data_IF_033464865041
#
_entry.id   IF_033464865041
#
_cell.length_a   1.000
_cell.length_b   1.000
_cell.length_c   1.000
_cell.angle_alpha   90.00
_cell.angle_beta   90.00
_cell.angle_gamma   90.00
#
_symmetry.space_group_name_H-M   'P 1'
#
loop_
_entity.id
_entity.type
_entity.pdbx_description
1 polymer ?
#
# COMPACT_ATOMS: atom_id res chain seq x y z
N UNK A 1 37.53 -8.04 32.28
CA UNK A 1 36.71 -7.27 33.07
C UNK A 1 36.15 -6.33 31.71
N UNK A 2 35.32 -6.51 31.59
CA UNK A 2 34.63 -5.40 30.81
C UNK A 2 33.75 -4.67 31.24
N UNK A 3 34.33 -3.66 31.29
CA UNK A 3 33.44 -1.97 31.30
C UNK A 3 32.98 -1.98 30.54
N UNK A 4 31.28 -1.91 30.87
CA UNK A 4 30.12 -1.19 30.15
C UNK A 4 29.66 -0.24 30.38
N UNK A 5 29.61 1.44 29.90
CA UNK A 5 29.61 2.55 29.90
C UNK A 5 27.79 2.60 31.17
N UNK A 6 27.70 3.12 31.93
CA UNK A 6 26.68 3.80 32.43
C UNK A 6 26.19 4.33 31.73
N UNK A 7 24.70 4.59 31.51
CA UNK A 7 23.78 5.09 30.08
C UNK A 7 23.79 6.86 31.17
N UNK A 8 24.46 7.55 30.40
CA UNK A 8 24.71 9.02 30.49
C UNK A 8 23.23 9.37 30.29
N UNK A 9 22.50 10.67 31.64
CA UNK A 9 21.14 10.86 31.57
C UNK A 9 21.20 11.91 30.17
N UNK A 10 21.85 12.38 29.63
CA UNK A 10 22.07 13.58 28.56
C UNK A 10 22.03 14.83 28.99
N UNK A 11 22.00 15.81 28.34
CA UNK A 11 21.53 16.69 28.57
C UNK A 11 20.08 17.69 28.67
N UNK A 12 19.79 18.09 30.35
CA UNK A 12 18.60 17.80 30.77
C UNK A 12 17.59 19.02 29.47
N UNK A 13 16.41 18.36 29.42
CA UNK A 13 15.33 19.17 28.59
C UNK A 13 15.47 20.82 29.35
N UNK A 14 15.14 21.29 27.64
CA UNK A 14 14.77 22.99 28.45
C UNK A 14 13.17 22.47 28.16
N UNK A 15 12.49 22.13 27.85
CA UNK A 15 10.56 22.16 27.95
C UNK A 15 10.10 20.91 28.83
N UNK A 16 9.06 21.34 29.75
CA UNK A 16 8.50 20.74 30.68
C UNK A 16 7.80 20.02 29.79
N UNK A 17 7.10 18.70 30.51
CA UNK A 17 5.99 17.70 30.19
C UNK A 17 4.66 18.33 29.90
N UNK A 18 4.02 18.98 30.43
CA UNK A 18 3.10 20.04 29.92
C UNK A 18 3.33 21.13 28.66
N UNK A 19 4.43 21.67 28.67
CA UNK A 19 4.97 22.70 27.36
C UNK A 19 4.96 21.57 26.31
N UNK A 20 5.75 20.33 26.21
CA UNK A 20 5.39 19.41 25.10
C UNK A 20 3.86 18.90 24.60
N UNK A 21 3.23 18.92 25.58
CA UNK A 21 1.56 18.65 25.26
C UNK A 21 1.30 19.90 24.61
N UNK A 22 1.05 21.33 25.22
CA UNK A 22 0.70 22.27 24.40
C UNK A 22 1.13 22.23 23.26
N UNK A 23 2.58 22.10 22.78
CA UNK A 23 3.18 21.80 21.43
C UNK A 23 2.50 21.11 20.25
N UNK A 24 2.86 19.66 21.02
CA UNK A 24 2.03 18.87 20.40
C UNK A 24 0.28 18.53 20.06
N UNK A 25 -0.18 19.73 21.22
CA UNK A 25 -1.89 19.56 20.92
C UNK A 25 -2.28 20.78 19.46
N UNK A 26 -1.00 21.86 19.81
CA UNK A 26 -1.52 22.65 18.41
C UNK A 26 -0.69 22.21 17.46
N UNK A 27 -0.23 21.49 17.14
CA UNK A 27 0.30 21.13 15.61
C UNK A 27 -0.82 20.23 15.51
N UNK A 28 -1.42 19.42 16.22
CA UNK A 28 -2.75 18.56 16.10
C UNK A 28 -3.88 19.30 15.57
N UNK A 29 -3.85 20.52 16.00
CA UNK A 29 -5.36 21.54 15.12
C UNK A 29 -5.09 22.68 14.30
N UNK A 30 -3.50 22.51 14.27
CA UNK A 30 -2.51 23.49 12.98
C UNK A 30 -1.86 22.04 12.17
N UNK A 31 -2.11 21.22 11.41
CA UNK A 31 -1.50 20.35 11.22
C UNK A 31 -0.54 20.82 10.28
N UNK A 32 -1.40 21.84 9.41
CA UNK A 32 -0.19 22.51 8.12
C UNK A 32 0.84 23.65 8.37
N UNK A 33 1.13 23.79 9.59
CA UNK A 33 1.66 25.51 10.23
C UNK A 33 3.59 24.41 10.32
N UNK A 34 4.02 25.53 10.45
CA UNK A 34 5.48 25.07 10.53
C UNK A 34 6.29 24.96 11.71
N UNK A 35 6.95 24.36 11.96
CA UNK A 35 7.79 24.32 13.47
C UNK A 35 8.28 25.54 13.74
N UNK A 36 8.22 26.58 12.65
CA UNK A 36 8.77 27.87 12.93
C UNK A 36 7.64 29.09 13.92
N UNK A 37 6.51 28.63 13.24
CA UNK A 37 4.89 29.09 13.19
C UNK A 37 4.64 28.82 14.61
N UNK A 38 4.80 27.29 14.54
CA UNK A 38 4.52 27.18 15.93
C UNK A 38 5.32 27.55 17.37
N UNK A 39 6.68 28.27 16.86
CA UNK A 39 7.65 28.14 17.79
C UNK A 39 6.76 29.95 18.46
N UNK A 40 6.68 30.45 17.30
CA UNK A 40 6.22 32.19 17.37
C UNK A 40 5.12 32.07 18.46
N UNK A 41 4.42 30.97 18.16
CA UNK A 41 3.04 30.64 18.78
C UNK A 41 2.92 30.84 20.07
N UNK A 42 3.88 29.49 19.95
CA UNK A 42 4.06 29.06 21.86
C UNK A 42 5.52 29.67 22.51
N UNK A 43 6.32 30.74 22.00
CA UNK A 43 7.03 31.30 22.30
C UNK A 43 6.86 32.00 24.23
N UNK A 44 5.52 32.80 23.85
CA UNK A 44 5.24 33.83 24.86
C UNK A 44 4.82 32.71 26.06
N UNK A 45 4.10 31.43 26.23
CA UNK A 45 3.94 30.29 27.51
C UNK A 45 4.91 29.73 27.89
N UNK A 46 6.36 29.82 26.77
CA UNK A 46 7.05 28.85 27.19
C UNK A 46 8.06 29.68 28.68
N UNK A 47 8.90 29.00 29.58
CA UNK A 47 9.47 29.16 30.65
C UNK A 47 10.73 29.63 30.11
N UNK A 48 11.63 29.93 29.04
CA UNK A 48 12.22 29.81 28.38
C UNK A 48 12.48 30.01 26.71
N UNK A 49 13.38 30.70 25.66
CA UNK A 49 13.61 31.01 24.89
C UNK A 49 13.66 29.30 24.34
N UNK A 50 12.81 29.17 23.39
CA UNK A 50 13.24 27.45 22.47
C UNK A 50 13.25 27.88 20.97
N UNK A 51 14.13 27.01 20.40
CA UNK A 51 14.44 27.33 19.24
C UNK A 51 13.32 26.01 18.33
N UNK A 52 13.42 26.67 16.94
CA UNK A 52 12.18 25.75 16.02
C UNK A 52 12.76 24.20 15.75
N UNK A 53 14.19 23.92 16.32
CA UNK A 53 14.67 22.98 15.85
C UNK A 53 14.01 22.23 17.21
N UNK A 54 14.23 22.54 18.33
CA UNK A 54 13.31 21.89 19.72
C UNK A 54 11.83 21.82 19.03
N UNK A 55 11.45 22.54 19.03
CA UNK A 55 10.01 22.10 18.43
C UNK A 55 9.61 20.95 17.71
N UNK A 56 10.48 21.07 16.82
CA UNK A 56 10.27 19.86 15.39
C UNK A 56 10.81 18.27 16.12
N UNK A 57 12.10 18.76 17.12
CA UNK A 57 12.32 17.28 18.24
C UNK A 57 11.25 16.89 18.94
N UNK A 58 10.17 17.99 19.39
CA UNK A 58 8.83 17.79 20.32
C UNK A 58 7.98 16.96 19.50
N UNK A 59 7.96 17.60 18.27
CA UNK A 59 6.62 17.23 17.19
C UNK A 59 7.37 15.58 17.32
N UNK A 60 8.55 15.33 16.79
CA UNK A 60 9.02 13.79 16.46
C UNK A 60 8.94 13.22 17.64
N UNK A 61 9.00 13.43 18.48
CA UNK A 61 8.54 12.28 20.00
C UNK A 61 7.24 11.99 20.25
N UNK A 62 6.60 13.01 19.62
CA UNK A 62 4.99 13.04 19.64
C UNK A 62 4.65 11.68 18.28
N UNK A 63 5.08 11.85 17.40
CA UNK A 63 5.26 10.63 15.97
C UNK A 63 4.62 12.19 15.29
N UNK A 64 4.62 13.25 15.48
CA UNK A 64 4.34 14.13 13.96
C UNK A 64 5.41 14.34 13.41
N UNK A 65 5.71 13.81 12.41
CA UNK A 65 6.87 14.04 11.32
C UNK A 65 6.16 14.78 9.91
N UNK A 66 6.58 15.40 9.43
CA UNK A 66 6.09 16.35 7.74
C UNK A 66 6.47 15.29 7.33
N UNK A 67 6.00 14.42 5.91
CA UNK A 67 5.05 13.85 5.40
C UNK A 67 5.06 14.49 3.84
N UNK A 68 6.06 14.12 3.09
CA UNK A 68 5.68 14.90 1.55
C UNK A 68 4.87 13.72 0.96
N UNK A 69 3.62 13.80 0.78
CA UNK A 69 3.20 12.72 0.10
C UNK A 69 3.51 12.75 -1.32
N UNK A 70 4.21 11.44 -1.66
CA UNK A 70 4.66 11.43 -3.14
C UNK A 70 3.80 11.45 -4.47
N UNK A 71 3.50 12.99 -4.74
CA UNK A 71 2.64 13.46 -5.87
C UNK A 71 3.11 12.36 -7.12
N UNK A 72 2.56 11.22 -7.30
CA UNK A 72 2.45 10.51 -8.44
C UNK A 72 1.90 11.05 -9.65
N UNK A 73 2.37 11.25 -10.17
CA UNK A 73 1.94 11.72 -11.86
C UNK A 73 0.96 10.28 -12.23
N UNK A 74 -0.39 10.64 -12.24
CA UNK A 74 -1.34 10.17 -13.04
C UNK A 74 -0.66 9.27 -14.05
N UNK A 75 -0.58 7.92 -13.98
CA UNK A 75 0.26 7.73 -15.60
C UNK A 75 -0.69 7.40 -16.82
N UNK A 76 -0.39 8.65 -17.45
CA UNK A 76 -0.69 8.02 -19.01
C UNK A 76 -1.55 7.26 -19.59
N UNK A 77 -2.72 7.29 -20.10
CA UNK A 77 -2.86 5.93 -21.39
C UNK A 77 -1.95 5.72 -21.85
N UNK A 78 -0.92 6.88 -22.94
CA UNK A 78 0.39 5.92 -23.30
C UNK A 78 1.39 5.15 -22.52
N UNK A 79 1.15 5.70 -21.04
CA UNK A 79 2.19 5.40 -20.30
C UNK A 79 1.06 3.43 -19.10
N UNK A 80 0.54 3.76 -19.09
CA UNK A 80 -0.82 2.40 -18.96
C UNK A 80 -0.48 1.24 -19.98
N UNK A 81 -0.36 1.74 -21.82
CA UNK A 81 -0.27 0.73 -22.27
C UNK A 81 1.35 0.55 -22.89
N UNK A 82 2.65 1.53 -22.48
CA UNK A 82 3.70 0.49 -22.65
C UNK A 82 4.56 0.20 -21.89
N UNK A 83 3.41 0.35 -20.64
CA UNK A 83 4.08 -0.63 -19.25
C UNK A 83 3.09 -1.98 -19.40
N UNK A 84 3.21 -2.93 -20.43
CA UNK A 84 2.48 -4.33 -19.75
C UNK A 84 3.02 -4.68 -18.85
N UNK A 85 2.36 -5.39 -17.87
CA UNK A 85 2.45 -5.85 -16.38
C UNK A 85 2.44 -6.84 -16.74
N UNK A 86 3.52 -8.04 -16.60
CA UNK A 86 3.01 -9.29 -16.63
C UNK A 86 2.94 -9.77 -15.27
N UNK A 87 2.36 -10.28 -14.75
CA UNK A 87 1.71 -11.06 -13.46
C UNK A 87 1.28 -12.29 -13.49
N UNK A 88 2.30 -13.21 -12.42
CA UNK A 88 1.99 -14.43 -12.45
C UNK A 88 1.41 -14.58 -10.40
N UNK A 89 0.99 -16.15 -10.19
CA UNK A 89 1.11 -16.03 -8.93
C UNK A 89 2.95 -16.29 -8.23
N UNK A 90 2.68 -16.93 -7.19
CA UNK A 90 3.92 -17.35 -6.73
C UNK A 90 4.50 -18.66 -6.70
N UNK A 91 3.61 -19.47 -7.45
CA UNK A 91 3.66 -20.97 -7.65
C UNK A 91 5.19 -21.24 -7.29
N UNK A 92 5.84 -22.39 -6.57
CA UNK A 92 7.29 -22.81 -7.09
C UNK A 92 8.12 -22.39 -7.92
N UNK A 93 7.53 -23.17 -9.43
CA UNK A 93 7.76 -22.94 -10.83
C UNK A 93 8.16 -21.51 -11.07
N UNK A 94 6.98 -20.61 -10.90
CA UNK A 94 7.18 -19.32 -11.36
C UNK A 94 8.21 -18.86 -10.28
N UNK A 95 8.31 -18.81 -9.26
CA UNK A 95 9.49 -18.14 -8.26
C UNK A 95 10.64 -19.03 -8.39
N UNK A 96 10.98 -20.15 -9.18
CA UNK A 96 12.39 -20.75 -9.90
C UNK A 96 13.20 -19.37 -10.22
N UNK A 97 14.42 -19.34 -9.76
CA UNK A 97 15.53 -19.03 -10.00
C UNK A 97 15.28 -18.91 -11.85
N UNK A 98 15.93 -20.08 -12.29
CA UNK A 98 15.65 -20.26 -13.74
C UNK A 98 14.21 -19.27 -14.65
N UNK A 99 13.16 -19.63 -13.75
CA UNK A 99 12.39 -19.00 -14.30
C UNK A 99 12.35 -17.34 -14.13
N UNK A 100 12.81 -17.05 -13.24
CA UNK A 100 12.89 -15.52 -12.81
C UNK A 100 13.99 -14.81 -13.57
N UNK A 101 15.18 -15.62 -13.47
CA UNK A 101 16.13 -15.05 -14.59
C UNK A 101 15.76 -15.07 -16.35
N UNK A 102 14.74 -15.51 -17.08
CA UNK A 102 14.01 -16.05 -18.16
C UNK A 102 13.18 -14.42 -18.28
N UNK A 103 12.35 -14.48 -17.27
CA UNK A 103 11.05 -13.15 -17.23
C UNK A 103 12.16 -11.96 -17.00
N UNK A 104 12.91 -11.80 -16.52
CA UNK A 104 13.81 -10.28 -16.66
C UNK A 104 14.58 -10.16 -17.40
N UNK A 105 14.68 -11.41 -18.44
CA UNK A 105 15.03 -10.81 -19.97
C UNK A 105 14.00 -9.96 -20.92
N UNK A 106 13.26 -10.88 -20.47
CA UNK A 106 11.66 -10.47 -21.70
C UNK A 106 10.55 -9.29 -21.05
N UNK A 107 10.69 -9.25 -19.97
CA UNK A 107 9.46 -8.22 -19.23
C UNK A 107 9.43 -7.59 -17.85
N UNK A 108 9.27 -6.06 -18.09
CA UNK A 108 9.13 -5.73 -16.94
C UNK A 108 8.04 -6.39 -15.72
N UNK A 109 9.19 -7.12 -14.67
CA UNK A 109 8.71 -7.69 -13.64
C UNK A 109 7.67 -6.95 -12.65
N UNK A 110 6.41 -6.77 -12.62
CA UNK A 110 6.15 -6.87 -10.97
C UNK A 110 5.45 -7.65 -10.19
N UNK A 111 6.12 -8.17 -9.24
CA UNK A 111 5.95 -9.45 -8.22
C UNK A 111 4.19 -8.74 -7.58
N UNK A 112 3.48 -9.24 -7.56
CA UNK A 112 2.03 -9.46 -6.93
C UNK A 112 1.95 -9.96 -5.77
N UNK A 113 1.57 -9.49 -4.35
CA UNK A 113 1.10 -11.25 -3.45
C UNK A 113 -0.31 -11.44 -3.61
N UNK A 114 -0.84 -12.53 -3.39
CA UNK A 114 -1.60 -13.48 -3.63
C UNK A 114 -2.91 -13.61 -4.56
N UNK A 115 -3.25 -14.85 -4.73
CA UNK A 115 -4.06 -14.85 -6.25
C UNK A 115 -4.99 -15.06 -5.91
N UNK A 116 -5.79 -14.92 -4.82
CA UNK A 116 -7.36 -13.84 -4.53
C UNK A 116 -7.44 -13.12 -5.75
N UNK A 117 -6.77 -12.22 -6.05
CA UNK A 117 -6.59 -10.61 -7.18
C UNK A 117 -6.34 -11.16 -8.51
N UNK A 118 -6.12 -12.70 -8.40
CA UNK A 118 -5.95 -12.51 -9.71
C UNK A 118 -7.21 -12.78 -11.18
N UNK A 119 -7.21 -11.91 -12.58
CA UNK A 119 -8.09 -11.74 -13.40
C UNK A 119 -8.59 -13.44 -13.90
N UNK A 120 -7.41 -13.76 -13.47
CA UNK A 120 -7.12 -15.30 -14.67
C UNK A 120 -8.13 -16.37 -13.92
N UNK A 121 -7.88 -16.22 -12.38
CA UNK A 121 -8.87 -16.98 -11.44
C UNK A 121 -10.44 -16.91 -11.93
N UNK A 122 -11.08 -16.00 -12.81
CA UNK A 122 -12.16 -15.76 -12.70
C UNK A 122 -12.65 -16.09 -14.07
N UNK A 123 -11.70 -16.10 -14.78
CA UNK A 123 -11.66 -16.93 -16.22
C UNK A 123 -12.16 -18.38 -15.96
N UNK A 124 -11.11 -18.66 -15.32
CA UNK A 124 -11.18 -20.02 -15.08
C UNK A 124 -12.32 -20.53 -14.43
N UNK A 125 -13.13 -19.91 -13.33
CA UNK A 125 -14.12 -20.26 -13.12
C UNK A 125 -15.23 -19.76 -14.25
N UNK A 126 -15.54 -18.68 -15.09
CA UNK A 126 -15.78 -18.64 -16.07
C UNK A 126 -15.91 -20.24 -17.25
N UNK A 127 -14.94 -20.93 -17.08
CA UNK A 127 -15.00 -22.29 -17.96
C UNK A 127 -15.22 -23.12 -17.20
N UNK A 128 -15.58 -22.83 -15.97
CA UNK A 128 -15.52 -24.44 -14.93
C UNK A 128 -16.83 -24.48 -15.25
N UNK A 129 -17.77 -23.61 -14.97
CA UNK A 129 -19.29 -23.19 -15.55
C UNK A 129 -19.54 -23.19 -16.65
N UNK A 130 -18.71 -23.82 -17.75
CA UNK A 130 -19.36 -23.79 -19.30
C UNK A 130 -18.62 -24.63 -19.80
N UNK A 131 -18.02 -25.72 -19.32
CA UNK A 131 -16.97 -26.77 -19.97
C UNK A 131 -18.26 -28.22 -19.22
N UNK A 132 -19.08 -28.07 -18.66
CA UNK A 132 -20.34 -29.15 -17.88
C UNK A 132 -19.35 -30.56 -17.52
N UNK A 133 -20.10 -32.04 -18.08
CA UNK A 133 -19.45 -32.87 -18.25
C UNK A 133 -18.51 -33.48 -19.44
N UNK A 134 -17.66 -34.06 -19.34
CA UNK A 134 -16.82 -34.31 -20.69
C UNK A 134 -15.96 -35.69 -20.56
N UNK A 135 -16.25 -36.28 -21.63
CA UNK A 135 -15.22 -37.67 -21.65
C UNK A 135 -13.90 -37.84 -21.88
N UNK A 136 -13.93 -37.15 -23.01
CA UNK A 136 -12.26 -37.14 -23.40
C UNK A 136 -11.69 -36.27 -23.04
N UNK A 137 -10.39 -35.67 -23.40
CA UNK A 137 -9.25 -34.77 -23.24
C UNK A 137 -9.64 -33.82 -24.67
N UNK A 138 -9.99 -34.64 -25.55
CA UNK A 138 -9.68 -33.89 -26.76
C UNK A 138 -11.00 -33.19 -26.76
N UNK A 139 -12.16 -33.84 -26.41
CA UNK A 139 -13.39 -32.86 -25.97
C UNK A 139 -13.27 -31.63 -25.33
N UNK A 140 -12.39 -31.88 -24.21
CA UNK A 140 -11.96 -30.83 -23.43
C UNK A 140 -11.11 -29.51 -23.95
N UNK A 141 -10.09 -30.06 -24.47
CA UNK A 141 -9.70 -28.74 -25.16
C UNK A 141 -10.57 -28.35 -26.39
N UNK A 142 -11.21 -28.85 -27.48
CA UNK A 142 -12.05 -28.26 -28.14
C UNK A 142 -13.32 -27.30 -27.64
N UNK A 143 -14.01 -27.72 -26.42
CA UNK A 143 -14.65 -26.68 -25.69
C UNK A 143 -13.93 -25.91 -25.19
N UNK A 144 -13.04 -26.01 -24.30
CA UNK A 144 -12.01 -24.72 -23.92
C UNK A 144 -11.84 -24.05 -25.17
N UNK A 145 -11.24 -24.23 -26.19
CA UNK A 145 -11.05 -22.87 -27.61
C UNK A 145 -12.56 -22.44 -28.21
N UNK A 146 -13.60 -23.53 -27.84
CA UNK A 146 -14.82 -22.82 -28.09
C UNK A 146 -15.12 -21.89 -27.40
N UNK A 147 -14.88 -21.79 -26.37
CA UNK A 147 -15.62 -21.16 -25.18
C UNK A 147 -14.73 -19.79 -24.97
N UNK A 148 -13.73 -20.47 -25.24
CA UNK A 148 -12.37 -18.69 -25.53
C UNK A 148 -12.40 -17.87 -26.54
N UNK A 149 -13.59 -18.59 -27.37
CA UNK A 149 -13.34 -17.82 -29.16
C UNK A 149 -14.75 -17.29 -28.55
N UNK A 150 -16.06 -17.89 -27.85
CA UNK A 150 -17.42 -16.94 -27.85
C UNK A 150 -17.24 -15.71 -26.38
N UNK A 151 -16.16 -15.83 -25.95
CA UNK A 151 -15.98 -14.84 -24.44
C UNK A 151 -16.06 -13.41 -24.80
N UNK A 152 -17.23 -13.24 -24.90
CA UNK A 152 -16.93 -10.92 -25.28
C UNK A 152 -15.07 -10.40 -24.65
N UNK A 153 -15.03 -9.31 -25.02
CA UNK A 153 -13.55 -8.91 -24.42
C UNK A 153 -14.18 -7.87 -23.39
N UNK A 154 -15.45 -7.96 -23.23
CA UNK A 154 -16.27 -7.08 -22.39
C UNK A 154 -16.25 -7.65 -20.63
N UNK A 155 -16.41 -9.23 -21.14
CA UNK A 155 -15.98 -9.91 -19.66
C UNK A 155 -14.46 -9.82 -19.40
N UNK A 156 -13.64 -9.62 -20.35
CA UNK A 156 -12.16 -9.15 -19.76
C UNK A 156 -12.35 -7.99 -18.89
N UNK A 157 -12.49 -7.23 -19.86
CA UNK A 157 -12.77 -5.07 -19.36
C UNK A 157 -13.42 -5.40 -18.08
N UNK A 158 -14.60 -5.56 -18.15
CA UNK A 158 -14.99 -5.74 -16.67
C UNK A 158 -14.36 -6.47 -15.62
N UNK A 159 -14.10 -7.07 -15.83
CA UNK A 159 -13.24 -8.10 -14.76
C UNK A 159 -11.80 -6.92 -14.34
N UNK A 160 -11.38 -6.94 -15.29
CA UNK A 160 -9.93 -5.39 -14.80
C UNK A 160 -10.96 -3.97 -14.17
N UNK A 161 -11.74 -3.83 -14.62
CA UNK A 161 -12.44 -2.87 -14.34
C UNK A 161 -12.75 -2.42 -12.55
N UNK A 162 -12.91 -4.11 -12.40
CA UNK A 162 -13.51 -4.56 -11.05
C UNK A 162 -12.18 -4.52 -10.00
N UNK A 163 -11.14 -4.47 -10.76
CA UNK A 163 -9.72 -4.63 -9.73
C UNK A 163 -9.90 -3.61 -8.52
N UNK A 164 -10.14 -2.31 -8.36
CA UNK A 164 -9.67 -1.93 -7.39
C UNK A 164 -10.86 -2.07 -6.34
N UNK A 165 -11.67 -2.47 -7.01
CA UNK A 165 -12.82 -2.66 -5.89
C UNK A 165 -12.44 -4.10 -5.06
N UNK A 166 -11.97 -4.89 -6.38
CA UNK A 166 -11.48 -6.58 -5.24
C UNK A 166 -10.66 -6.64 -4.28
N UNK A 167 -9.19 -5.39 -5.11
CA UNK A 167 -8.42 -5.25 -4.00
C UNK A 167 -8.82 -4.55 -2.68
N UNK A 168 -9.60 -3.51 -2.56
CA UNK A 168 -10.54 -3.13 -1.67
C UNK A 168 -11.35 -4.07 -0.41
N UNK A 169 -11.74 -4.95 -1.56
CA UNK A 169 -12.54 -5.93 -0.32
C UNK A 169 -11.81 -7.06 0.18
N UNK A 170 -10.43 -7.00 -0.23
CA UNK A 170 -9.23 -8.34 0.40
C UNK A 170 -8.54 -7.66 1.17
N UNK A 171 -8.31 -6.42 0.92
CA UNK A 171 -7.54 -5.65 2.01
C UNK A 171 -9.03 -5.57 3.31
N UNK A 172 -9.67 -5.38 3.09
CA UNK A 172 -10.74 -4.80 4.27
C UNK A 172 -11.10 -6.42 5.09
N UNK A 173 -11.10 -7.87 4.26
CA UNK A 173 -11.29 -8.83 5.05
C UNK A 173 -10.27 -9.08 5.73
N UNK A 174 -8.77 -9.17 5.23
CA UNK A 174 -7.59 -9.09 6.06
C UNK A 174 -7.63 -8.22 7.29
N UNK A 175 -8.14 -7.22 7.27
CA UNK A 175 -7.83 -6.32 8.60
C UNK A 175 -9.29 -7.12 9.46
N UNK A 176 -10.13 -7.32 8.95
CA UNK A 176 -11.24 -7.78 9.47
C UNK A 176 -10.79 -9.17 10.72
N UNK A 177 -10.16 -9.90 9.69
CA UNK A 177 -9.59 -11.43 10.65
C UNK A 177 -8.71 -10.78 11.31
N UNK A 178 -7.52 -9.88 11.35
CA UNK A 178 -6.88 -9.26 12.40
C UNK A 178 -7.41 -8.61 13.26
N UNK A 179 -8.68 -8.60 13.37
CA UNK A 179 -9.44 -7.73 14.76
C UNK A 179 -9.48 -5.92 14.63
N UNK A 180 -9.41 -5.40 13.35
CA UNK A 180 -9.26 -4.38 13.07
C UNK A 180 -10.45 -3.73 12.99
N UNK A 181 -11.29 -2.45 13.30
CA UNK A 181 -12.65 -2.13 12.88
C UNK A 181 -12.60 -1.36 11.68
N UNK A 182 -13.46 -1.75 10.83
CA UNK A 182 -13.46 -1.03 9.41
C UNK A 182 -13.75 0.06 9.82
N UNK A 183 -14.45 0.97 10.85
CA UNK A 183 -14.60 2.09 11.04
C UNK A 183 -13.48 2.94 11.05
N UNK A 184 -12.16 3.06 10.86
CA UNK A 184 -10.80 3.47 10.53
C UNK A 184 -10.39 3.85 9.49
N UNK A 185 -11.10 3.12 8.29
CA UNK A 185 -9.97 3.17 7.17
C UNK A 185 -10.47 3.78 6.04
N UNK A 186 -11.69 4.68 5.84
CA UNK A 186 -12.62 5.64 4.99
C UNK A 186 -11.91 7.32 5.05
N UNK A 187 -10.67 7.38 4.86
CA UNK A 187 -10.77 7.82 2.94
C UNK A 187 -9.40 7.15 2.10
N UNK A 188 -9.51 6.47 1.68
CA UNK A 188 -8.87 6.53 0.31
C UNK A 188 -10.02 6.29 -0.84
N UNK A 189 -10.85 6.68 -1.16
CA UNK A 189 -11.18 7.02 -2.58
C UNK A 189 -10.33 6.93 -3.48
N UNK A 190 -9.76 6.16 -4.32
CA UNK A 190 -8.98 5.94 -5.36
C UNK A 190 -9.68 6.95 -6.40
N UNK A 191 -9.76 8.50 -6.95
CA UNK A 191 -10.01 8.77 -8.18
C UNK A 191 -9.28 8.12 -9.09
#
# INVERSE_FOLDING_TARGET
MSFTRRPGSGRPRQTSRREDRNIVRNARVQSTVSSAAIQAQVAPSLGAPVSSRTIRRRLAEGHLGSWHPLRVLLLTLTHRRLRTIFQQDNARPHTARVSQDYLRTVLPFLGLPDSQVSPIENIWDHFGRRVGHLTSLNELEARLEQIWNEMSKDIIQSLYASMPNRIASCICARWVQQGIKSSILLPFSLK
#
